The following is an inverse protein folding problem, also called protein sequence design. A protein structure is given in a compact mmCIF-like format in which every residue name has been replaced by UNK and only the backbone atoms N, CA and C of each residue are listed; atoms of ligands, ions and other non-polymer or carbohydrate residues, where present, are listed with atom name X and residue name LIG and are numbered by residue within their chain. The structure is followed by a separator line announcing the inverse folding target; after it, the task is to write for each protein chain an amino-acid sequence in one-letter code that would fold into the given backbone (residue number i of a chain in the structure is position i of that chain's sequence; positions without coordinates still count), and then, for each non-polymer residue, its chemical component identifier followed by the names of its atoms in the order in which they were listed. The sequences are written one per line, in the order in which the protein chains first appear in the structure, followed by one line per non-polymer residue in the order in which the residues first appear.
data_IF_256490461056
#
_entry.id   IF_256490461056
#
_cell.length_a   1.000
_cell.length_b   1.000
_cell.length_c   1.000
_cell.angle_alpha   90.00
_cell.angle_beta   90.00
_cell.angle_gamma   90.00
#
_symmetry.space_group_name_H-M   'P 1'
#
loop_
_entity.id
_entity.type
_entity.pdbx_description
1 polymer ?
#
# COMPACT_ATOMS: atom_id res chain seq x y z
N UNK A 1 15.80 27.38 18.71
CA UNK A 1 15.18 26.40 18.43
C UNK A 1 13.88 27.14 17.49
N UNK A 2 13.41 26.62 16.13
CA UNK A 2 12.77 27.46 15.04
C UNK A 2 11.34 25.56 15.61
N UNK A 3 10.40 25.80 15.81
CA UNK A 3 9.31 25.09 15.71
C UNK A 3 9.34 24.39 14.56
N UNK A 4 9.17 23.23 13.89
CA UNK A 4 9.06 22.86 12.81
C UNK A 4 7.22 23.11 12.83
N UNK A 5 7.38 24.78 12.17
CA UNK A 5 5.71 24.77 11.87
C UNK A 5 5.41 24.06 10.58
N UNK A 6 4.21 23.32 10.46
CA UNK A 6 3.33 22.30 9.40
C UNK A 6 2.89 23.46 8.17
N UNK A 7 4.06 24.09 7.52
CA UNK A 7 3.49 24.36 6.57
C UNK A 7 2.23 23.66 5.76
N UNK A 8 1.35 24.66 6.29
CA UNK A 8 -0.20 23.97 5.34
C UNK A 8 -1.06 23.15 4.38
N UNK A 9 0.67 23.89 3.53
CA UNK A 9 0.39 23.95 1.97
C UNK A 9 0.12 22.46 1.38
N UNK A 10 0.42 21.40 1.73
CA UNK A 10 0.97 19.43 1.26
C UNK A 10 -0.46 18.99 2.08
N UNK A 11 -1.05 19.32 2.84
CA UNK A 11 -2.31 18.89 3.57
C UNK A 11 -3.03 18.40 2.24
N UNK A 12 -3.98 17.04 2.29
CA UNK A 12 -4.75 16.42 1.68
C UNK A 12 -4.40 16.66 0.26
N UNK A 13 -3.32 17.14 -0.50
CA UNK A 13 -3.35 17.26 -1.70
C UNK A 13 -3.53 15.86 -2.41
N UNK A 14 -4.30 16.02 -3.54
CA UNK A 14 -4.77 14.35 -4.18
C UNK A 14 -2.96 14.00 -4.94
N UNK A 15 -2.48 12.72 -5.06
CA UNK A 15 -1.08 12.43 -5.48
C UNK A 15 -1.82 11.35 -6.80
N UNK A 16 -1.24 12.08 -7.35
CA UNK A 16 -1.28 11.25 -8.86
C UNK A 16 -0.25 10.14 -9.28
N UNK A 17 -0.42 8.62 -8.63
CA UNK A 17 0.51 8.14 -9.00
C UNK A 17 1.19 7.51 -10.55
N UNK A 18 1.83 8.07 -11.21
CA UNK A 18 2.13 7.58 -12.61
C UNK A 18 3.12 5.95 -12.44
N UNK A 19 2.12 5.15 -13.17
CA UNK A 19 3.12 3.79 -13.35
C UNK A 19 4.70 3.91 -13.87
N UNK A 20 5.52 2.96 -12.94
CA UNK A 20 6.87 3.18 -13.41
C UNK A 20 6.83 2.55 -14.86
N UNK A 21 8.06 2.71 -15.52
CA UNK A 21 8.07 2.46 -16.55
C UNK A 21 8.87 0.81 -16.62
N UNK A 22 8.08 -0.51 -16.96
CA UNK A 22 8.24 -1.25 -17.08
C UNK A 22 9.95 -1.36 -17.41
N UNK A 23 11.11 -1.09 -17.09
CA UNK A 23 12.04 -1.69 -17.07
C UNK A 23 12.45 -3.29 -17.88
N UNK A 24 12.46 -3.59 -18.95
CA UNK A 24 12.63 -5.43 -19.49
C UNK A 24 13.25 -6.27 -19.34
N UNK A 25 14.38 -5.15 -18.52
CA UNK A 25 15.37 -5.90 -18.55
C UNK A 25 16.18 -5.93 -16.54
N UNK A 26 14.93 -5.96 -16.28
CA UNK A 26 14.90 -6.34 -14.24
C UNK A 26 12.88 -6.73 -14.05
N UNK A 27 13.30 -7.98 -13.52
CA UNK A 27 12.19 -8.11 -12.52
C UNK A 27 11.94 -8.04 -11.58
N UNK A 28 12.55 -7.74 -10.93
CA UNK A 28 13.15 -7.04 -9.41
C UNK A 28 12.65 -5.17 -9.20
N UNK A 29 13.40 -5.17 -10.34
CA UNK A 29 12.80 -3.60 -10.77
C UNK A 29 11.33 -3.34 -10.95
N UNK A 30 10.97 -4.35 -11.64
CA UNK A 30 9.24 -4.26 -12.37
C UNK A 30 8.44 -4.48 -10.84
N UNK A 31 9.10 -5.36 -9.93
CA UNK A 31 8.16 -5.31 -8.85
C UNK A 31 7.68 -4.08 -7.73
N UNK A 32 9.04 -3.02 -8.28
CA UNK A 32 8.99 -1.88 -7.63
C UNK A 32 8.09 -1.03 -7.91
N UNK A 33 7.11 -1.44 -8.51
CA UNK A 33 5.85 -0.15 -9.40
C UNK A 33 4.96 -0.33 -8.15
N UNK A 34 4.68 0.81 -7.40
CA UNK A 34 3.59 0.80 -6.67
C UNK A 34 1.94 0.88 -7.43
N UNK A 35 1.79 1.46 -8.07
CA UNK A 35 0.79 1.18 -8.84
C UNK A 35 0.77 -0.25 -9.75
N UNK A 36 1.43 -0.65 -10.30
CA UNK A 36 1.10 -2.09 -10.26
C UNK A 36 0.89 -3.28 -9.46
N UNK A 37 1.61 -2.37 -8.63
CA UNK A 37 1.41 -3.76 -7.69
C UNK A 37 -0.46 -3.47 -6.91
N UNK A 38 -0.56 -2.09 -6.40
CA UNK A 38 -1.89 -1.71 -6.26
C UNK A 38 -2.88 -2.28 -7.60
N UNK A 39 -3.08 -1.59 -8.62
CA UNK A 39 -3.74 -2.42 -9.58
C UNK A 39 -4.17 -4.38 -9.26
N UNK A 40 -2.83 -4.83 -9.22
CA UNK A 40 -2.60 -6.36 -8.94
C UNK A 40 -3.15 -7.06 -7.75
N UNK A 41 -3.12 -5.99 -6.65
CA UNK A 41 -3.94 -6.05 -5.14
C UNK A 41 -5.83 -6.08 -5.97
N UNK A 42 -5.95 -5.39 -6.79
CA UNK A 42 -7.26 -4.74 -6.44
C UNK A 42 -7.97 -5.54 -7.41
N UNK A 43 -7.42 -6.22 -8.50
CA UNK A 43 -7.88 -7.22 -9.32
C UNK A 43 -7.85 -9.11 -8.42
N UNK A 44 -7.04 -8.57 -7.59
CA UNK A 44 -6.88 -10.30 -6.66
C UNK A 44 -8.11 -10.51 -5.74
N UNK A 45 -8.41 -9.29 -5.03
CA UNK A 45 -9.69 -8.92 -3.92
C UNK A 45 -10.53 -8.54 -4.66
N UNK A 46 -10.61 -8.55 -6.18
CA UNK A 46 -12.01 -8.20 -6.77
C UNK A 46 -13.28 -9.06 -6.31
N UNK A 47 -13.09 -10.51 -6.37
CA UNK A 47 -14.17 -11.15 -6.33
C UNK A 47 -14.60 -10.91 -4.43
N UNK A 48 -14.25 -11.17 -3.67
CA UNK A 48 -14.71 -10.99 -2.24
C UNK A 48 -14.71 -9.55 -1.76
N UNK A 49 -14.15 -8.40 -2.33
CA UNK A 49 -14.33 -7.47 -1.63
C UNK A 49 -15.77 -6.68 -1.29
N UNK A 50 -15.93 -6.35 -0.15
CA UNK A 50 -17.42 -5.75 0.54
C UNK A 50 -16.92 -4.14 1.04
N UNK A 51 -15.49 -3.83 0.67
CA UNK A 51 -15.69 -2.17 0.91
C UNK A 51 -14.94 -0.95 -0.11
N UNK A 52 -14.96 -0.35 -0.22
CA UNK A 52 -15.01 0.91 -0.86
C UNK A 52 -13.44 1.27 -0.14
N UNK A 53 -12.37 0.94 0.91
CA UNK A 53 -10.96 1.13 0.97
C UNK A 53 -10.30 0.41 0.51
N UNK A 54 -9.36 0.58 0.08
CA UNK A 54 -8.09 0.27 -0.78
C UNK A 54 -7.76 -1.12 0.04
N UNK A 55 -7.75 -1.25 1.14
CA UNK A 55 -6.87 -2.41 1.70
C UNK A 55 -8.18 -3.07 2.40
N UNK A 56 -8.20 -4.60 1.78
CA UNK A 56 -9.71 -5.54 2.71
C UNK A 56 -9.10 -6.20 3.68
N UNK A 57 -9.33 -6.94 4.01
CA UNK A 57 -9.07 -8.17 5.16
C UNK A 57 -9.36 -9.60 4.47
N UNK A 58 -8.52 -10.35 3.86
CA UNK A 58 -8.56 -11.42 3.06
C UNK A 58 -8.52 -12.93 3.70
N UNK A 59 -8.73 -12.65 5.00
CA UNK A 59 -8.98 -14.33 5.60
C UNK A 59 -10.50 -13.91 6.71
N UNK A 60 -10.28 -15.47 7.38
CA UNK A 60 -11.67 -15.18 8.11
C UNK A 60 -13.23 -14.58 8.01
N UNK A 61 -13.83 -14.50 8.98
CA UNK A 61 -15.24 -13.66 8.72
C UNK A 61 -15.45 -12.20 8.48
N UNK A 62 -14.22 -11.84 8.50
CA UNK A 62 -13.89 -9.97 8.47
C UNK A 62 -13.36 -10.53 6.45
N UNK A 63 -12.77 -11.22 6.01
CA UNK A 63 -12.76 -11.16 4.18
C UNK A 63 -14.15 -10.40 3.86
N UNK A 64 -13.06 -9.39 3.07
CA UNK A 64 -13.62 -8.41 2.23
C UNK A 64 -14.15 -7.37 2.52
N UNK A 65 -14.21 -7.30 4.45
CA UNK A 65 -14.29 -5.98 4.86
C UNK A 65 -13.18 -5.28 5.15
N UNK A 66 -13.40 -3.65 5.14
CA UNK A 66 -11.85 -3.18 5.67
C UNK A 66 -11.05 -3.41 6.15
N UNK A 67 -9.59 -2.84 6.06
CA UNK A 67 -8.61 -3.15 7.14
C UNK A 67 -8.48 -2.09 8.42
N UNK A 68 -8.78 -2.75 9.60
CA UNK A 68 -8.84 -1.15 10.42
C UNK A 68 -7.15 -0.61 10.50
N UNK A 69 -7.57 0.67 10.79
CA UNK A 69 -5.69 1.25 11.18
C UNK A 69 -4.49 0.52 11.79
N UNK A 70 -4.89 0.20 12.87
CA UNK A 70 -4.37 -0.85 13.76
C UNK A 70 -3.51 -1.96 13.12
N UNK A 71 -4.59 -2.92 12.00
CA UNK A 71 -4.35 -3.61 11.34
C UNK A 71 -2.92 -3.64 10.46
N UNK A 72 -3.55 -2.44 9.92
CA UNK A 72 -2.74 -2.33 8.73
C UNK A 72 -1.48 -1.47 8.92
N UNK A 73 -1.50 -0.79 10.49
CA UNK A 73 0.07 -0.51 11.31
C UNK A 73 1.06 -1.78 11.03
N UNK A 74 0.26 -2.80 11.46
CA UNK A 74 0.68 -4.25 12.30
C UNK A 74 1.18 -4.80 10.86
N UNK A 75 0.88 -4.59 9.71
CA UNK A 75 0.81 -5.00 8.82
C UNK A 75 2.12 -4.01 8.15
N UNK A 76 2.37 -2.77 8.01
CA UNK A 76 3.68 -2.08 7.75
C UNK A 76 4.97 -2.61 8.63
N UNK A 77 4.25 -2.54 10.05
CA UNK A 77 5.63 -3.15 10.83
C UNK A 77 6.40 -4.37 10.27
N UNK A 78 5.43 -5.24 10.27
CA UNK A 78 5.78 -6.62 10.12
C UNK A 78 6.55 -6.61 8.89
N UNK A 79 6.06 -6.37 7.60
CA UNK A 79 7.36 -6.05 6.34
C UNK A 79 8.05 -5.56 6.39
N UNK A 80 8.41 -4.02 7.87
CA UNK A 80 9.20 -3.68 7.63
C UNK A 80 10.86 -4.86 8.35
N UNK A 81 10.01 -5.04 9.34
CA UNK A 81 10.97 -5.98 10.08
C UNK A 81 11.20 -7.09 8.80
N UNK A 82 10.52 -7.88 8.01
CA UNK A 82 10.85 -8.96 7.54
C UNK A 82 12.04 -8.52 6.87
N UNK A 83 11.73 -7.13 5.63
CA UNK A 83 13.03 -6.74 4.78
C UNK A 83 14.29 -6.65 5.36
N UNK A 84 14.15 -6.07 6.74
CA UNK A 84 15.64 -6.39 7.30
C UNK A 84 16.14 -7.58 7.55
N UNK A 85 15.10 -8.23 7.95
CA UNK A 85 15.34 -10.17 8.29
C UNK A 85 15.90 -10.69 6.75
N UNK A 86 15.65 -10.04 5.66
CA UNK A 86 16.00 -11.22 4.34
C UNK A 86 17.12 -10.31 3.90
N UNK A 87 17.57 -9.63 4.41
CA UNK A 87 19.11 -8.84 3.79
C UNK A 87 20.42 -9.74 4.14
#
# INVERSE_FOLDING_TARGET
YVPKVPTTTFWDQMVNLQALPSEEADLALALLCPVRALRTYVDRTRGFRCSEQLFVCFGGQQKGNAVSKQRLAHWVVDAITLAYESQ
#
